data_IF_722932754622
#
_entry.id   IF_722932754622
#
_cell.length_a   1.000
_cell.length_b   1.000
_cell.length_c   1.000
_cell.angle_alpha   90.00
_cell.angle_beta   90.00
_cell.angle_gamma   90.00
#
_symmetry.space_group_name_H-M   'P 1'
#
loop_
_entity.id
_entity.type
_entity.pdbx_description
1 polymer ?
#
# COMPACT_ATOMS: atom_id res chain seq x y z
N UNK A 1 -3.47 13.43 12.17
CA UNK A 1 -4.63 14.59 12.47
C UNK A 1 -5.48 13.72 13.36
N UNK A 2 -6.09 14.25 14.75
CA UNK A 2 -7.10 13.86 15.39
C UNK A 2 -8.41 14.33 15.33
N UNK A 3 -8.90 15.07 13.71
CA UNK A 3 -9.83 15.45 13.61
C UNK A 3 -10.80 14.28 12.59
N UNK A 4 -10.05 13.27 12.04
CA UNK A 4 -11.00 12.22 11.39
C UNK A 4 -11.07 12.77 9.86
N UNK A 5 -10.43 13.65 9.42
CA UNK A 5 -10.51 13.71 7.77
C UNK A 5 -10.26 12.79 7.14
N UNK A 6 -10.94 12.34 6.02
CA UNK A 6 -11.22 11.07 5.19
C UNK A 6 -9.39 10.97 4.43
N UNK A 7 -8.78 11.67 4.86
CA UNK A 7 -7.31 11.25 4.24
C UNK A 7 -7.12 9.90 3.58
N UNK A 8 -6.77 9.64 2.67
CA UNK A 8 -6.40 8.40 1.61
C UNK A 8 -5.01 8.30 1.21
N UNK A 9 -3.83 7.72 1.65
CA UNK A 9 -3.01 7.24 0.97
C UNK A 9 -2.83 6.47 -0.47
N UNK A 10 -2.14 6.55 -1.41
CA UNK A 10 -2.16 6.07 -2.37
C UNK A 10 -0.53 6.08 -3.53
N UNK A 11 -0.76 5.80 -4.17
CA UNK A 11 0.42 5.06 -5.47
C UNK A 11 0.63 6.88 -6.25
N UNK A 12 1.43 7.17 -6.33
CA UNK A 12 1.24 8.04 -7.62
C UNK A 12 1.03 7.57 -9.45
N UNK A 13 1.69 6.37 -9.06
CA UNK A 13 1.63 5.94 -10.93
C UNK A 13 -0.14 5.79 -10.53
N UNK A 14 -0.75 5.16 -9.68
CA UNK A 14 -2.15 5.34 -9.41
C UNK A 14 -3.15 6.67 -10.31
N UNK A 15 -2.86 7.59 -9.28
CA UNK A 15 -3.52 8.76 -9.26
C UNK A 15 -2.36 9.80 -8.67
N UNK A 16 -1.83 10.72 -10.33
CA UNK A 16 -0.97 11.73 -10.13
C UNK A 16 -1.63 13.14 -10.91
N UNK A 17 -2.95 12.92 -10.89
CA UNK A 17 -3.98 14.59 -11.33
C UNK A 17 -5.14 14.68 -10.56
N UNK A 18 -5.42 15.66 -10.41
CA UNK A 18 -6.96 16.14 -9.72
C UNK A 18 -8.30 15.55 -10.49
N UNK A 19 -7.92 15.53 -11.91
CA UNK A 19 -8.87 15.19 -13.07
C UNK A 19 -8.93 13.79 -12.16
N UNK A 20 -8.05 12.72 -12.15
CA UNK A 20 -8.18 10.91 -12.10
C UNK A 20 -8.92 11.37 -10.47
N UNK A 21 -7.99 12.20 -9.24
CA UNK A 21 -8.61 12.07 -8.46
C UNK A 21 -9.51 12.48 -8.23
N UNK A 22 -10.88 13.41 -9.27
CA UNK A 22 -12.19 13.78 -9.38
C UNK A 22 -12.95 12.58 -9.29
N UNK A 23 -12.53 11.60 -10.36
CA UNK A 23 -13.05 9.98 -10.93
C UNK A 23 -12.93 8.95 -9.92
N UNK A 24 -12.44 9.08 -8.38
CA UNK A 24 -12.27 7.78 -7.68
C UNK A 24 -13.50 7.61 -7.27
N UNK A 25 -13.91 6.13 -7.14
CA UNK A 25 -14.75 5.33 -6.55
C UNK A 25 -14.11 4.32 -5.76
N UNK A 26 -14.15 4.38 -4.73
CA UNK A 26 -13.78 3.91 -3.45
C UNK A 26 -14.81 2.55 -2.79
N UNK A 27 -14.51 1.47 -3.16
CA UNK A 27 -15.61 0.49 -2.79
C UNK A 27 -15.23 -0.20 -1.22
N UNK A 28 -15.96 0.09 -0.20
CA UNK A 28 -15.73 -0.60 1.01
C UNK A 28 -16.49 -1.78 1.42
N UNK A 29 -15.63 -3.04 2.06
CA UNK A 29 -15.71 -3.82 2.92
C UNK A 29 -15.81 -5.24 1.82
N UNK A 30 -14.45 -5.05 0.56
CA UNK A 30 -15.01 -5.91 -0.48
C UNK A 30 -14.28 -7.20 -0.15
N UNK A 31 -14.85 -7.69 0.77
CA UNK A 31 -14.16 -9.04 1.52
C UNK A 31 -14.93 -10.38 1.58
N UNK A 32 -14.25 -11.28 1.71
CA UNK A 32 -15.03 -12.84 1.71
C UNK A 32 -15.66 -12.94 3.02
N UNK A 33 -17.18 -13.60 3.10
CA UNK A 33 -17.49 -13.54 4.37
C UNK A 33 -16.65 -15.06 5.48
N UNK A 34 -16.21 -15.99 4.62
CA UNK A 34 -15.55 -16.78 5.00
C UNK A 34 -14.25 -17.22 4.18
N UNK A 35 -13.35 -17.92 4.96
CA UNK A 35 -12.05 -18.60 3.81
C UNK A 35 -12.55 -19.25 2.62
N UNK A 36 -11.72 -18.75 1.09
CA UNK A 36 -12.15 -19.44 0.00
C UNK A 36 -14.48 -19.22 -0.32
N UNK A 37 -14.40 -18.19 0.62
CA UNK A 37 -15.97 -17.92 0.28
C UNK A 37 -15.92 -17.03 -1.35
N UNK A 38 -17.69 -16.29 -1.26
CA UNK A 38 -18.05 -15.77 -2.24
C UNK A 38 -18.14 -14.05 -1.78
N UNK A 39 -17.43 -13.33 -2.73
CA UNK A 39 -17.31 -11.98 -2.14
C UNK A 39 -18.93 -11.25 -2.54
N UNK A 40 -19.22 -10.54 -1.75
CA UNK A 40 -20.38 -9.47 -2.13
C UNK A 40 -19.89 -8.83 -3.72
N UNK A 41 -21.79 -8.66 -4.40
CA UNK A 41 -21.40 -7.79 -5.95
C UNK A 41 -20.68 -6.73 -5.39
N UNK A 42 -20.14 -5.88 -6.01
CA UNK A 42 -19.69 -4.47 -6.13
C UNK A 42 -20.75 -3.78 -5.56
N UNK A 43 -21.82 -3.81 -6.48
CA UNK A 43 -22.71 -2.50 -6.91
C UNK A 43 -23.57 -3.20 -5.66
N UNK A 44 -23.13 -3.89 -4.37
CA UNK A 44 -23.91 -4.13 -3.20
C UNK A 44 -22.86 -3.10 -2.20
N UNK A 45 -22.24 -2.73 -2.54
CA UNK A 45 -20.76 -2.45 -1.31
C UNK A 45 -21.09 -0.82 -0.96
N UNK A 46 -20.96 -0.19 0.59
CA UNK A 46 -21.07 1.21 0.41
C UNK A 46 -19.55 1.68 -0.20
N UNK A 47 -20.23 2.88 -1.16
CA UNK A 47 -18.86 3.16 -2.08
C UNK A 47 -19.12 4.83 -1.56
N UNK A 48 -17.41 5.38 -1.74
CA UNK A 48 -17.34 6.65 -1.79
C UNK A 48 -16.69 7.23 -3.01
N UNK A 49 -17.45 8.62 -3.76
CA UNK A 49 -16.73 9.01 -5.06
C UNK A 49 -16.54 10.03 -5.07
N UNK A 50 -15.37 9.97 -6.03
CA UNK A 50 -14.78 11.68 -6.07
C UNK A 50 -13.56 11.95 -5.09
N UNK A 51 -12.70 12.67 -5.06
CA UNK A 51 -11.48 13.17 -4.08
C UNK A 51 -10.84 14.43 -4.42
N UNK A 52 -10.08 15.06 -3.53
CA UNK A 52 -9.15 16.10 -3.51
C UNK A 52 -8.01 16.07 -3.52
N UNK A 53 -6.95 16.41 -4.60
CA UNK A 53 -5.80 15.82 -4.52
C UNK A 53 -5.10 16.85 -3.65
N UNK A 54 -4.18 16.45 -2.31
CA UNK A 54 -3.41 17.17 -1.54
C UNK A 54 -1.82 17.57 -2.09
N UNK A 55 -1.56 16.10 -2.14
CA UNK A 55 0.04 15.36 -2.40
C UNK A 55 -0.02 14.84 -3.10
N UNK A 56 1.28 14.81 -4.11
CA UNK A 56 1.53 13.71 -5.06
C UNK A 56 3.19 14.01 -5.05
N UNK A 57 3.51 12.60 -5.58
CA UNK A 57 5.09 12.49 -5.68
C UNK A 57 5.63 11.50 -6.44
N UNK A 58 6.25 11.20 -7.26
CA UNK A 58 6.98 10.34 -8.28
C UNK A 58 8.10 9.80 -7.44
N UNK A 59 9.27 10.52 -6.34
CA UNK A 59 9.92 10.27 -5.82
C UNK A 59 10.03 9.46 -4.78
N UNK A 60 8.70 8.98 -3.98
CA UNK A 60 8.40 7.90 -3.36
C UNK A 60 6.95 7.42 -4.08
N UNK A 61 6.57 7.33 -4.73
CA UNK A 61 5.55 6.96 -5.71
C UNK A 61 4.29 7.25 -4.72
N UNK A 62 4.30 8.88 -4.26
CA UNK A 62 2.97 8.59 -3.30
C UNK A 62 1.85 9.86 -4.11
N UNK A 63 0.67 9.55 -3.26
CA UNK A 63 -0.67 10.23 -3.97
C UNK A 63 -1.25 10.21 -2.41
N UNK A 64 -1.57 11.44 -1.51
CA UNK A 64 -2.80 11.94 -0.82
C UNK A 64 -3.58 12.54 -1.32
N UNK A 65 -4.62 12.13 -0.77
CA UNK A 65 -6.00 12.56 -1.69
C UNK A 65 -6.83 12.55 0.02
N UNK A 66 -8.06 13.72 -0.19
CA UNK A 66 -8.59 13.87 0.42
C UNK A 66 -10.22 13.18 -0.07
N UNK A 67 -10.74 12.35 0.25
CA UNK A 67 -12.31 11.60 0.10
C UNK A 67 -13.30 12.49 0.38
N UNK A 68 -14.24 12.70 -0.68
CA UNK A 68 -15.47 14.06 -0.05
C UNK A 68 -16.42 13.39 0.81
N UNK A 69 -16.71 11.73 0.63
CA UNK A 69 -17.46 11.14 1.91
C UNK A 69 -16.66 10.05 2.41
N UNK A 70 -17.18 9.24 3.60
CA UNK A 70 -16.30 7.91 3.86
C UNK A 70 -17.37 7.62 4.17
N UNK A 71 -17.96 6.09 4.62
CA UNK A 71 -18.82 5.37 5.40
C UNK A 71 -18.82 5.32 6.91
N UNK A 72 -19.64 5.43 7.79
CA UNK A 72 -19.71 5.81 9.09
C UNK A 72 -18.71 4.36 9.53
N UNK A 73 -18.10 4.37 10.89
CA UNK A 73 -17.57 3.47 11.94
C UNK A 73 -16.55 2.65 11.20
N UNK A 74 -15.78 4.03 10.73
CA UNK A 74 -14.51 3.55 9.78
C UNK A 74 -13.02 3.69 10.45
N UNK A 75 -11.95 3.16 10.98
CA UNK A 75 -10.99 3.11 11.41
C UNK A 75 -9.66 4.13 10.87
N UNK A 76 -9.27 4.77 11.35
CA UNK A 76 -7.79 5.25 10.81
C UNK A 76 -6.48 4.74 11.24
N UNK A 77 -5.31 4.30 10.32
CA UNK A 77 -4.20 3.86 10.55
C UNK A 77 -3.27 4.89 11.23
N UNK A 78 -2.56 5.00 12.27
CA UNK A 78 -1.96 5.85 12.69
C UNK A 78 -0.27 6.03 11.23
N UNK A 79 0.71 6.42 11.86
CA UNK A 79 2.13 6.19 10.41
C UNK A 79 3.42 6.75 11.25
N UNK A 80 4.33 5.93 11.01
CA UNK A 80 5.24 5.95 12.00
C UNK A 80 6.46 5.84 10.64
N UNK A 81 7.34 7.54 10.31
CA UNK A 81 7.95 8.27 9.57
C UNK A 81 9.68 7.66 10.05
N UNK A 82 9.57 7.02 11.12
CA UNK A 82 11.15 7.31 12.07
C UNK A 82 12.12 5.95 10.98
N UNK A 83 12.86 6.37 11.19
CA UNK A 83 14.32 5.46 10.40
C UNK A 83 14.11 4.04 11.24
N UNK A 84 13.94 3.90 11.94
CA UNK A 84 14.25 2.81 12.77
C UNK A 84 12.54 1.66 12.17
N UNK A 85 11.79 2.39 12.57
CA UNK A 85 10.57 1.65 11.82
C UNK A 85 10.41 0.44 10.88
N UNK A 86 11.17 0.96 9.62
CA UNK A 86 11.53 -0.27 8.36
C UNK A 86 12.60 -0.41 8.51
N UNK A 87 13.67 -0.62 9.74
CA UNK A 87 14.93 -1.36 9.65
C UNK A 87 14.97 -2.95 9.50
N UNK A 88 16.24 -3.37 8.27
CA UNK A 88 16.01 -4.90 8.16
C UNK A 88 15.67 -5.69 9.10
N UNK A 89 14.99 -6.81 8.71
CA UNK A 89 14.58 -7.68 9.86
C UNK A 89 12.98 -7.19 10.18
N UNK A 90 12.29 -5.60 9.89
CA UNK A 90 10.96 -5.52 10.55
C UNK A 90 9.85 -6.60 9.61
N UNK A 91 9.02 -7.01 10.69
CA UNK A 91 7.91 -7.94 10.10
C UNK A 91 6.82 -6.82 9.59
N UNK A 92 6.10 -6.51 8.06
CA UNK A 92 5.57 -5.98 7.17
C UNK A 92 4.40 -6.87 7.32
N UNK A 93 3.13 -6.32 7.10
CA UNK A 93 1.74 -6.60 6.57
C UNK A 93 1.29 -5.45 5.85
N UNK A 94 0.32 -6.30 4.95
CA UNK A 94 -0.24 -5.76 3.84
C UNK A 94 -2.02 -6.14 3.67
N UNK A 95 -3.12 -5.07 4.07
CA UNK A 95 -4.26 -5.82 3.40
C UNK A 95 -4.05 -4.96 1.73
N UNK A 96 -5.11 -5.59 0.67
CA UNK A 96 -4.94 -5.73 -0.62
C UNK A 96 -5.93 -6.28 -1.41
N UNK A 97 -5.83 -5.93 -2.45
CA UNK A 97 -6.75 -6.19 -3.65
C UNK A 97 -6.16 -7.01 -4.22
N UNK A 98 -5.09 -8.01 -4.75
CA UNK A 98 -4.70 -8.58 -5.77
C UNK A 98 -5.67 -9.11 -7.34
N UNK A 99 -5.06 -8.63 -8.16
CA UNK A 99 -6.36 -8.78 -9.67
C UNK A 99 -7.52 -8.04 -9.77
N UNK A 100 -7.85 -7.38 -8.43
CA UNK A 100 -8.84 -6.32 -7.96
C UNK A 100 -9.75 -7.96 -7.43
N UNK A 101 -9.04 -8.84 -6.48
CA UNK A 101 -9.86 -10.17 -5.75
C UNK A 101 -10.35 -9.18 -4.35
N UNK A 102 -11.24 -10.32 -3.87
CA UNK A 102 -11.40 -9.43 -2.25
C UNK A 102 -10.03 -9.37 -1.55
N UNK A 103 -10.53 -8.60 -0.56
CA UNK A 103 -9.67 -8.36 0.37
C UNK A 103 -8.26 -9.57 1.00
N UNK A 104 -7.23 -9.68 0.61
CA UNK A 104 -6.37 -10.62 1.46
C UNK A 104 -5.09 -9.88 1.58
N UNK A 105 -4.34 -11.04 2.25
CA UNK A 105 -3.50 -10.56 3.65
C UNK A 105 -1.98 -11.22 2.90
N UNK A 106 -1.13 -10.23 3.25
CA UNK A 106 0.42 -10.71 2.92
C UNK A 106 0.85 -10.36 4.07
N UNK A 107 2.33 -10.88 4.29
CA UNK A 107 3.63 -10.44 5.23
C UNK A 107 4.66 -10.09 4.21
N UNK A 108 5.52 -9.44 4.60
CA UNK A 108 7.05 -9.46 3.98
C UNK A 108 8.12 -9.39 5.28
N UNK A 109 9.24 -9.44 5.00
CA UNK A 109 10.28 -8.78 6.01
C UNK A 109 11.33 -7.73 5.32
N UNK A 110 11.22 -6.45 5.85
CA UNK A 110 12.36 -5.71 5.26
C UNK A 110 13.52 -6.10 5.45
N UNK A 111 13.83 -5.54 4.39
CA UNK A 111 15.82 -5.66 3.97
C UNK A 111 16.12 -4.85 3.30
N UNK A 112 17.63 -4.61 3.32
CA UNK A 112 18.61 -3.80 2.81
C UNK A 112 19.06 -4.72 1.35
N UNK A 113 18.45 -4.72 -0.31
CA UNK A 113 19.36 -4.99 -1.03
C UNK A 113 20.71 -4.78 -1.71
N UNK A 114 21.61 -5.53 -1.96
CA UNK A 114 23.23 -4.78 -2.58
C UNK A 114 22.74 -4.91 -3.70
N UNK A 115 21.91 -4.68 -4.38
CA UNK A 115 21.67 -3.79 -5.92
C UNK A 115 20.19 -3.52 -5.74
N UNK A 116 19.74 -2.04 -6.12
CA UNK A 116 18.56 -1.38 -6.05
C UNK A 116 17.95 -1.79 -7.61
N UNK A 117 16.42 -2.28 -7.55
CA UNK A 117 16.03 -2.01 -8.82
C UNK A 117 16.22 -0.93 -9.62
N UNK A 118 16.52 -0.54 -10.70
CA UNK A 118 16.05 0.22 -11.75
C UNK A 118 15.82 2.05 -11.34
N UNK A 119 16.96 2.63 -10.38
CA UNK A 119 16.44 4.11 -9.98
C UNK A 119 15.48 4.09 -8.70
N UNK A 120 15.48 2.87 -8.15
CA UNK A 120 14.58 2.58 -6.75
C UNK A 120 15.31 2.95 -5.41
N UNK A 121 15.72 3.92 -5.26
CA UNK A 121 17.06 4.11 -4.14
C UNK A 121 16.29 3.54 -2.86
N UNK A 122 16.83 2.54 -2.22
CA UNK A 122 16.35 2.56 -0.82
C UNK A 122 16.19 4.06 0.19
N UNK A 123 16.98 4.90 -0.38
CA UNK A 123 16.67 6.74 0.61
C UNK A 123 14.87 6.97 0.45
N UNK A 124 14.32 6.20 -0.34
CA UNK A 124 12.87 6.77 -0.85
C UNK A 124 11.96 5.77 -0.87
N UNK A 125 12.56 4.24 -1.26
CA UNK A 125 11.97 3.08 -1.39
C UNK A 125 12.39 2.11 -0.23
N UNK A 126 11.60 1.31 0.32
CA UNK A 126 11.45 0.25 1.33
C UNK A 126 11.38 -1.27 0.28
N UNK A 127 12.52 -2.33 0.73
CA UNK A 127 12.10 -3.52 -0.11
C UNK A 127 11.86 -4.62 0.61
N UNK A 128 11.58 -5.21 0.59
CA UNK A 128 11.10 -6.72 1.53
C UNK A 128 10.69 -7.45 0.59
N UNK A 129 11.31 -8.59 1.54
CA UNK A 129 11.29 -10.65 0.54
C UNK A 129 9.64 -10.90 1.71
N UNK A 130 9.42 -11.94 0.56
CA UNK A 130 8.36 -12.95 1.62
C UNK A 130 9.22 -14.12 2.99
N UNK A 131 8.75 -13.53 3.94
CA UNK A 131 9.35 -14.36 4.83
C UNK A 131 9.64 -16.26 4.80
N UNK A 132 10.50 -16.78 4.42
CA UNK A 132 10.16 -18.35 4.70
C UNK A 132 9.60 -18.76 5.60
N UNK A 133 9.55 -17.97 6.95
CA UNK A 133 8.88 -18.88 8.02
C UNK A 133 7.09 -18.34 8.26
N UNK A 134 6.91 -17.18 7.33
CA UNK A 134 5.80 -16.12 7.86
C UNK A 134 4.86 -15.77 6.18
N UNK A 135 5.94 -16.66 5.10
CA UNK A 135 5.18 -16.09 4.14
C UNK A 135 3.61 -16.54 3.53
N UNK A 136 2.96 -14.99 4.34
CA UNK A 136 1.59 -15.12 3.20
C UNK A 136 1.23 -14.48 2.29
N UNK A 137 0.60 -14.86 1.24
CA UNK A 137 0.20 -13.97 -0.01
C UNK A 137 1.33 -12.96 -0.63
N UNK A 138 1.09 -12.56 -1.69
CA UNK A 138 2.34 -12.25 -2.78
C UNK A 138 1.24 -10.83 -3.20
N UNK A 139 1.98 -9.84 -3.74
CA UNK A 139 1.51 -8.98 -4.58
C UNK A 139 1.40 -8.68 -5.93
N UNK A 140 0.48 -8.45 -6.37
CA UNK A 140 0.23 -8.49 -8.07
C UNK A 140 -0.67 -7.25 -8.23
N UNK A 141 -0.96 -7.11 -9.81
CA UNK A 141 -1.34 -5.89 -10.32
C UNK A 141 -2.88 -5.50 -9.40
N UNK A 142 -2.89 -4.14 -9.33
CA UNK A 142 -4.10 -3.91 -8.40
C UNK A 142 -4.17 -4.01 -6.80
N UNK A 143 -2.66 -4.22 -6.63
CA UNK A 143 -2.41 -3.96 -4.84
C UNK A 143 -1.72 -2.96 -5.02
N UNK A 144 -1.28 -2.05 -5.80
CA UNK A 144 -0.63 -0.97 -6.47
C UNK A 144 -1.31 0.17 -5.29
N UNK A 145 -0.72 1.09 -4.38
CA UNK A 145 -0.83 1.77 -3.72
C UNK A 145 -1.57 1.35 -2.25
N UNK A 146 -1.88 0.24 -2.00
CA UNK A 146 -2.02 -0.58 -0.35
C UNK A 146 -0.81 -0.20 0.50
N UNK A 147 -1.43 -0.28 1.48
CA UNK A 147 -0.37 0.60 2.80
C UNK A 147 0.27 -0.61 3.18
N UNK A 148 1.60 -0.32 3.42
CA UNK A 148 2.18 -1.22 4.51
C UNK A 148 2.54 -1.03 5.63
N UNK A 149 2.09 -1.71 6.49
CA UNK A 149 2.07 -1.55 7.61
C UNK A 149 2.83 -2.51 9.23
N UNK A 150 3.03 -1.82 10.36
CA UNK A 150 3.82 -2.59 11.54
C UNK A 150 2.60 -3.40 12.08
N UNK A 151 3.29 -4.17 12.68
CA UNK A 151 2.27 -5.06 14.24
C UNK A 151 1.23 -4.46 14.73
N UNK A 152 1.98 -3.14 14.98
CA UNK A 152 0.73 -2.32 15.98
C UNK A 152 0.10 -1.44 14.66
N UNK A 153 -0.26 -1.79 13.72
CA UNK A 153 -0.98 -0.96 12.80
C UNK A 153 -0.79 0.75 12.15
N UNK A 154 0.67 0.58 12.64
CA UNK A 154 1.38 2.44 12.34
C UNK A 154 1.50 1.60 10.54
N UNK A 155 1.61 2.78 9.54
CA UNK A 155 1.36 2.38 8.27
C UNK A 155 3.17 3.26 8.06
N UNK A 156 4.45 2.48 7.56
CA UNK A 156 5.15 3.07 6.91
C UNK A 156 4.97 3.13 5.56
N UNK A 157 4.72 3.12 4.65
CA UNK A 157 4.87 2.98 3.10
C UNK A 157 3.54 2.45 2.38
N UNK A 158 3.56 2.91 1.57
CA UNK A 158 2.47 2.32 0.34
C UNK A 158 3.28 1.64 -0.96
N UNK A 159 2.60 0.49 -1.53
CA UNK A 159 2.81 -0.33 -2.66
C UNK A 159 2.86 0.59 -3.94
N UNK A 160 4.52 0.57 -4.12
CA UNK A 160 4.86 0.65 -5.78
C UNK A 160 4.59 -0.59 -6.76
N UNK A 161 5.22 -1.50 -6.17
CA UNK A 161 5.09 -2.95 -6.80
C UNK A 161 6.17 -4.18 -6.48
N UNK A 162 6.90 -4.59 -7.35
CA UNK A 162 7.66 -5.71 -6.99
C UNK A 162 8.69 -5.19 -8.06
N UNK A 163 10.06 -6.05 -8.31
CA UNK A 163 11.10 -5.90 -8.86
C UNK A 163 12.38 -7.32 -8.84
N UNK A 164 12.64 -7.94 -9.46
CA UNK A 164 13.73 -8.76 -9.60
C UNK A 164 14.19 -9.34 -11.04
N UNK A 165 14.45 -10.82 -11.00
CA UNK A 165 15.00 -11.43 -12.02
C UNK A 165 13.80 -12.23 -12.81
N UNK A 166 12.65 -12.84 -11.57
CA UNK A 166 11.69 -13.39 -11.98
C UNK A 166 10.69 -12.94 -11.96
N UNK A 167 10.48 -11.55 -13.06
CA UNK A 167 9.36 -10.69 -12.31
C UNK A 167 7.99 -11.35 -12.84
N UNK A 168 7.62 -12.41 -14.04
CA UNK A 168 6.95 -12.88 -14.48
C UNK A 168 5.89 -14.10 -13.20
N UNK A 169 6.84 -14.74 -12.45
CA UNK A 169 6.52 -15.83 -11.63
C UNK A 169 6.36 -15.76 -10.01
N UNK A 170 5.35 -14.91 -9.20
CA UNK A 170 5.52 -13.78 -8.33
C UNK A 170 5.87 -14.87 -7.40
N UNK A 171 5.08 -16.44 -7.44
CA UNK A 171 4.42 -17.34 -6.64
C UNK A 171 5.56 -19.04 -6.44
N UNK A 172 6.54 -18.13 -6.98
CA UNK A 172 7.97 -19.15 -6.84
C UNK A 172 8.68 -18.96 -5.79
N UNK A 173 9.10 -19.81 -4.47
CA UNK A 173 9.41 -19.29 -3.56
C UNK A 173 11.41 -18.93 -4.09
N UNK A 174 11.98 -19.31 -5.30
CA UNK A 174 13.03 -19.11 -5.60
C UNK A 174 13.12 -17.81 -6.17
N UNK A 175 12.20 -17.21 -6.00
CA UNK A 175 12.50 -15.75 -6.93
C UNK A 175 12.83 -14.69 -5.75
N UNK A 176 14.09 -14.24 -6.64
CA UNK A 176 14.74 -13.02 -5.58
C UNK A 176 14.40 -11.99 -6.01
N UNK A 177 13.00 -11.81 -6.27
CA UNK A 177 11.90 -10.48 -6.26
C UNK A 177 11.66 -10.14 -5.19
N UNK A 178 11.29 -8.69 -4.84
CA UNK A 178 11.23 -7.69 -3.61
C UNK A 178 9.84 -7.28 -3.98
N UNK A 179 9.05 -7.26 -3.02
CA UNK A 179 7.85 -6.35 -2.55
C UNK A 179 8.56 -4.81 -2.41
N UNK A 180 8.21 -3.53 -3.22
CA UNK A 180 9.00 -2.30 -3.34
C UNK A 180 7.61 -1.57 -2.73
N UNK A 181 7.62 -0.60 -2.00
CA UNK A 181 6.98 0.47 -1.30
C UNK A 181 7.80 1.56 -1.17
N UNK A 182 6.92 2.60 -1.72
CA UNK A 182 7.47 3.85 -1.19
C UNK A 182 7.55 4.02 0.40
N UNK A 183 8.60 4.75 0.75
CA UNK A 183 8.63 5.03 2.39
C UNK A 183 7.95 6.19 2.85
N UNK A 184 7.19 5.91 3.94
CA UNK A 184 6.26 6.77 4.42
C UNK A 184 6.98 8.25 4.95
N UNK A 185 8.47 7.95 5.32
CA UNK A 185 9.48 8.47 5.71
C UNK A 185 9.92 9.87 4.88
N UNK A 186 9.92 8.64 3.74
CA UNK A 186 10.53 10.10 2.20
C UNK A 186 9.15 10.69 2.14
N UNK A 187 8.13 10.18 2.38
CA UNK A 187 6.62 10.58 2.00
C UNK A 187 6.09 12.39 2.78
N UNK A 188 6.55 11.78 3.95
CA UNK A 188 5.97 12.40 5.43
C UNK A 188 6.59 14.30 5.29
N UNK A 189 7.69 14.61 4.63
CA UNK A 189 8.08 16.17 4.45
C UNK A 189 7.04 17.23 3.41
N UNK A 190 6.68 16.01 2.76
CA UNK A 190 5.33 16.74 1.58
C UNK A 190 3.92 16.88 2.42
N UNK A 191 3.50 15.89 3.27
CA UNK A 191 2.26 15.65 3.76
C UNK A 191 1.89 16.18 5.00
N UNK A 192 3.52 16.82 5.82
CA UNK A 192 3.33 17.23 7.07
C UNK A 192 1.84 17.98 7.51
N UNK A 193 2.16 18.95 6.59
CA UNK A 193 0.99 19.89 6.98
C UNK A 193 -0.53 19.84 6.57
N UNK A 194 -0.75 18.66 6.30
CA UNK A 194 -2.47 18.22 6.40
C UNK A 194 -2.61 17.17 7.22
#
# INVERSE_FOLDING_TARGET
AHDFTPYFLTANHCISSQSVAGTLEAFWDYIDSTCLGSAPPLGSLPRSTGSTLLATGAASDFTLLRLNSIPSGRGFLGWNSTAAATAPGTLLRRLHHPLGSPMSYSDTVSWTPSTVCSSLPTANFLYSDPSPELAHGVVMGGSSGSSVILANGQLVGQLLGWCGPNFDEPCLAANQDSTVDGRFRSTYPSVAQF
#
